data_IF_549346535088
#
_entry.id   IF_549346535088
#
_cell.length_a   1.000
_cell.length_b   1.000
_cell.length_c   1.000
_cell.angle_alpha   90.00
_cell.angle_beta   90.00
_cell.angle_gamma   90.00
#
_symmetry.space_group_name_H-M   'P 1'
#
loop_
_entity.id
_entity.type
_entity.pdbx_description
1 polymer ?
#
# COMPACT_ATOMS: atom_id res chain seq x y z
N UNK A 1 22.70 -0.06 38.59
CA UNK A 1 22.97 -0.49 36.98
C UNK A 1 21.68 -0.18 36.39
N UNK A 2 21.41 0.67 35.74
CA UNK A 2 20.29 1.09 34.69
C UNK A 2 20.81 0.52 33.33
N UNK A 3 19.39 -0.51 33.03
CA UNK A 3 19.70 -0.47 31.61
C UNK A 3 18.75 0.19 31.11
N UNK A 4 20.04 0.83 30.33
CA UNK A 4 19.21 1.43 29.03
C UNK A 4 18.65 0.80 28.12
N UNK A 5 17.31 1.00 27.91
CA UNK A 5 16.86 0.57 26.50
C UNK A 5 16.92 1.10 25.53
N UNK A 6 17.62 0.20 24.97
CA UNK A 6 17.95 0.56 23.49
C UNK A 6 16.77 1.22 22.82
N UNK A 7 17.66 2.31 22.13
CA UNK A 7 16.74 2.93 21.06
C UNK A 7 16.32 2.40 19.96
N UNK A 8 14.67 2.45 19.33
CA UNK A 8 14.02 1.30 18.46
C UNK A 8 15.05 2.28 17.29
N UNK A 9 15.87 1.06 16.51
CA UNK A 9 16.73 1.96 15.55
C UNK A 9 15.91 2.37 13.86
N UNK A 10 16.34 4.14 14.47
CA UNK A 10 16.07 4.94 13.45
C UNK A 10 16.09 4.44 11.89
N UNK A 11 15.19 3.74 11.00
CA UNK A 11 15.26 3.58 9.85
C UNK A 11 15.90 4.53 9.03
N UNK A 12 16.96 4.78 8.00
CA UNK A 12 16.54 5.98 7.55
C UNK A 12 15.90 6.23 6.70
N UNK A 13 15.45 7.56 6.34
CA UNK A 13 14.65 8.19 5.94
C UNK A 13 15.06 8.28 3.79
N UNK A 14 13.97 7.99 3.71
CA UNK A 14 14.36 8.10 1.80
C UNK A 14 14.59 9.38 1.72
N UNK A 15 15.98 9.88 0.67
CA UNK A 15 15.95 11.64 0.17
C UNK A 15 14.94 11.81 -0.88
N UNK A 16 14.26 11.37 -1.39
CA UNK A 16 13.16 11.45 -2.60
C UNK A 16 12.20 10.47 -2.38
N UNK A 17 11.16 10.80 -3.06
CA UNK A 17 9.61 9.73 -3.76
C UNK A 17 10.91 9.15 -4.58
N UNK A 18 11.75 9.27 -5.64
CA UNK A 18 11.81 8.16 -6.22
C UNK A 18 13.09 7.34 -5.74
N UNK A 19 13.63 7.47 -4.76
CA UNK A 19 14.40 6.14 -4.57
C UNK A 19 13.43 5.73 -3.40
N UNK A 20 12.20 5.95 -2.78
CA UNK A 20 11.27 5.30 -1.85
C UNK A 20 10.53 3.80 -3.42
N UNK A 21 10.23 4.80 -4.42
CA UNK A 21 9.75 3.52 -5.26
C UNK A 21 10.87 2.84 -5.71
N UNK A 22 12.21 3.00 -6.12
CA UNK A 22 13.44 2.44 -6.62
C UNK A 22 13.69 1.81 -5.54
N UNK A 23 13.86 1.27 -4.18
CA UNK A 23 13.68 0.88 -2.98
C UNK A 23 12.23 -0.80 -3.03
N UNK A 24 11.22 0.08 -3.53
CA UNK A 24 9.84 -0.72 -3.81
C UNK A 24 10.08 -1.84 -4.46
N UNK A 25 10.68 -1.10 -5.76
CA UNK A 25 10.82 -2.14 -6.75
C UNK A 25 11.99 -3.33 -6.87
N UNK A 26 13.12 -3.04 -5.72
CA UNK A 26 13.90 -3.84 -5.27
C UNK A 26 13.47 -4.51 -4.33
N UNK A 27 12.51 -3.88 -3.89
CA UNK A 27 11.44 -5.14 -2.59
C UNK A 27 10.74 -6.20 -3.70
N UNK A 28 10.56 -5.80 -4.39
CA UNK A 28 9.52 -7.06 -5.24
C UNK A 28 10.29 -8.03 -5.47
N UNK A 29 11.25 -7.44 -6.29
CA UNK A 29 12.45 -8.74 -6.51
C UNK A 29 12.93 -9.73 -5.29
N UNK A 30 13.22 -8.99 -4.18
CA UNK A 30 13.43 -9.56 -3.05
C UNK A 30 12.67 -10.58 -2.50
N UNK A 31 11.11 -10.13 -2.31
CA UNK A 31 10.49 -10.95 -1.82
C UNK A 31 9.62 -11.82 -2.68
N UNK A 32 9.81 -11.85 -3.67
CA UNK A 32 9.24 -12.79 -4.86
C UNK A 32 7.96 -12.23 -4.86
N UNK A 33 7.71 -10.98 -5.19
CA UNK A 33 6.17 -10.76 -5.42
C UNK A 33 6.27 -9.38 -7.01
N UNK A 34 5.03 -9.60 -7.35
CA UNK A 34 5.04 -8.67 -8.30
C UNK A 34 4.87 -7.01 -8.39
N UNK A 35 4.24 -7.12 -7.64
CA UNK A 35 3.79 -5.71 -7.49
C UNK A 35 4.05 -4.42 -5.65
N UNK A 36 4.31 -3.65 -4.89
CA UNK A 36 3.76 -3.50 -4.33
C UNK A 36 3.45 -1.93 -4.54
N UNK A 37 2.50 -1.63 -3.71
CA UNK A 37 1.83 0.08 -3.48
C UNK A 37 1.67 0.43 -1.96
N UNK A 38 1.86 1.86 -2.44
CA UNK A 38 1.61 2.55 -0.94
C UNK A 38 1.15 3.59 -0.60
N UNK A 39 -0.11 3.87 0.29
CA UNK A 39 -0.80 4.73 -0.08
C UNK A 39 -0.52 5.83 1.42
N UNK A 40 -0.81 7.40 1.09
CA UNK A 40 -0.72 7.95 2.34
C UNK A 40 -1.92 9.08 2.32
N UNK A 41 -3.36 9.10 2.88
CA UNK A 41 -4.32 10.00 2.63
C UNK A 41 -4.33 10.58 3.89
N UNK A 42 -4.26 11.74 3.48
CA UNK A 42 -4.54 13.07 5.01
C UNK A 42 -6.02 13.45 4.35
N UNK A 43 -6.68 12.87 5.48
CA UNK A 43 -8.19 13.62 5.17
C UNK A 43 -8.58 14.99 6.36
N UNK A 44 -9.20 15.94 5.75
CA UNK A 44 -9.23 16.86 6.48
C UNK A 44 -10.88 17.23 6.62
N UNK A 45 -11.67 17.01 7.75
CA UNK A 45 -13.06 17.09 7.35
C UNK A 45 -13.71 16.16 6.61
N UNK A 46 -12.96 14.83 6.41
CA UNK A 46 -14.20 13.85 5.59
C UNK A 46 -13.83 13.96 4.29
N UNK A 47 -12.78 15.03 3.82
CA UNK A 47 -12.43 14.89 2.46
C UNK A 47 -10.62 14.63 2.27
N UNK A 48 -10.39 14.09 1.44
CA UNK A 48 -8.78 13.81 0.82
C UNK A 48 -8.24 15.08 0.59
N UNK A 49 -7.12 15.76 1.75
CA UNK A 49 -6.67 17.25 1.67
C UNK A 49 -5.28 16.79 0.58
N UNK A 50 -4.55 15.73 1.29
CA UNK A 50 -3.44 15.29 0.42
C UNK A 50 -3.24 13.93 0.20
N UNK A 51 -2.98 13.44 -0.92
CA UNK A 51 -2.44 12.13 -1.53
C UNK A 51 -1.25 12.15 -1.74
N UNK A 52 -0.67 10.77 -1.43
CA UNK A 52 0.38 10.43 -1.20
C UNK A 52 0.63 8.70 -2.52
N UNK A 53 0.54 8.68 -3.33
CA UNK A 53 0.72 7.35 -4.16
C UNK A 53 2.23 6.70 -4.49
N UNK A 54 3.04 6.24 -3.52
CA UNK A 54 4.14 5.16 -4.44
C UNK A 54 3.92 3.61 -4.55
N UNK A 55 4.61 3.12 -5.92
CA UNK A 55 4.04 2.03 -6.47
C UNK A 55 5.36 1.33 -7.33
N UNK A 56 5.03 0.46 -7.62
CA UNK A 56 5.94 0.19 -8.78
C UNK A 56 4.85 -0.60 -9.98
N UNK A 57 3.74 0.02 -9.68
CA UNK A 57 2.66 -0.17 -11.05
C UNK A 57 3.51 0.56 -12.20
N UNK A 58 2.54 -0.32 -13.22
CA UNK A 58 2.95 0.67 -14.76
C UNK A 58 2.30 2.23 -14.60
N UNK A 59 2.99 2.96 -14.83
CA UNK A 59 2.99 4.62 -14.50
C UNK A 59 1.68 4.89 -15.47
N UNK A 60 1.39 4.26 -16.73
CA UNK A 60 0.40 4.24 -17.34
C UNK A 60 -1.44 3.85 -16.75
N UNK A 61 -0.76 2.62 -16.01
CA UNK A 61 -1.78 2.13 -15.03
C UNK A 61 -2.12 2.91 -14.31
N UNK A 62 -1.43 4.05 -13.17
CA UNK A 62 -1.36 4.74 -11.88
C UNK A 62 -2.11 6.11 -13.09
N UNK A 63 -1.74 6.58 -14.13
CA UNK A 63 -2.76 7.52 -14.73
C UNK A 63 -3.73 7.46 -15.13
N UNK A 64 -4.32 6.51 -15.57
CA UNK A 64 -5.64 5.79 -15.87
C UNK A 64 -6.09 5.29 -14.59
N UNK A 65 -6.13 4.95 -13.29
CA UNK A 65 -6.58 4.72 -12.13
C UNK A 65 -7.12 6.12 -11.73
N UNK A 66 -5.93 7.12 -11.53
CA UNK A 66 -6.50 8.34 -11.11
C UNK A 66 -7.66 9.53 -12.05
N UNK A 67 -7.71 8.94 -13.09
CA UNK A 67 -8.62 9.51 -14.26
C UNK A 67 -9.52 9.10 -13.72
N UNK A 68 -9.86 8.01 -13.67
CA UNK A 68 -11.29 7.04 -13.69
C UNK A 68 -11.58 6.80 -12.37
N UNK A 69 -10.56 6.86 -11.20
CA UNK A 69 -11.65 6.28 -9.77
C UNK A 69 -10.67 7.51 -8.66
N UNK A 70 -10.76 7.38 -7.36
CA UNK A 70 -10.33 7.93 -6.46
C UNK A 70 -10.35 7.05 -5.59
N UNK A 71 -9.55 6.98 -4.84
CA UNK A 71 -9.17 6.51 -3.83
C UNK A 71 -11.40 6.67 -2.40
N UNK A 72 -11.49 7.80 -2.81
CA UNK A 72 -13.11 7.48 -2.59
C UNK A 72 -14.31 7.00 -3.41
N UNK A 73 -14.40 5.52 -2.66
CA UNK A 73 -15.60 4.73 -3.59
C UNK A 73 -14.50 3.93 -4.14
N UNK A 74 -13.82 3.64 -3.64
CA UNK A 74 -12.64 1.84 -3.60
C UNK A 74 -12.96 0.80 -2.63
N UNK A 75 -13.33 0.27 -3.16
CA UNK A 75 -13.70 -1.07 -1.69
C UNK A 75 -12.60 -1.61 -1.07
N UNK A 76 -11.29 -1.05 -1.73
CA UNK A 76 -10.49 -1.32 -1.06
C UNK A 76 -10.14 -0.68 0.28
N UNK A 77 -10.60 0.66 -0.26
CA UNK A 77 -10.30 1.91 0.79
C UNK A 77 -11.29 2.31 1.81
N UNK A 78 -12.54 1.70 1.85
CA UNK A 78 -13.89 2.05 2.17
C UNK A 78 -13.80 1.55 4.07
N UNK A 79 -12.87 0.25 3.98
CA UNK A 79 -12.10 -0.42 5.63
C UNK A 79 -11.63 0.89 5.93
N UNK A 80 -10.86 2.06 5.41
CA UNK A 80 -9.67 2.47 6.21
C UNK A 80 -10.23 3.29 7.32
N UNK A 81 -9.77 2.90 8.69
CA UNK A 81 -9.85 3.20 10.24
C UNK A 81 -10.78 2.28 10.90
N UNK A 82 -11.21 0.98 10.32
CA UNK A 82 -11.51 0.29 11.11
C UNK A 82 -10.23 -0.60 11.84
N UNK A 83 -10.46 -1.80 12.11
CA UNK A 83 -9.35 -2.40 12.91
C UNK A 83 -8.35 -2.86 11.96
N UNK A 84 -7.03 -2.50 11.92
CA UNK A 84 -5.90 -3.24 10.75
C UNK A 84 -6.17 -4.82 10.42
N UNK A 85 -6.88 -4.69 9.09
CA UNK A 85 -7.33 -6.17 8.82
C UNK A 85 -6.82 -6.42 7.18
N UNK A 86 -6.29 -7.52 7.23
CA UNK A 86 -6.16 -7.67 5.39
C UNK A 86 -7.15 -7.65 4.83
N UNK A 87 -6.91 -7.20 3.74
CA UNK A 87 -7.81 -7.29 2.73
C UNK A 87 -7.90 -7.93 1.67
N UNK A 88 -8.11 -9.55 1.22
CA UNK A 88 -7.81 -10.01 0.20
C UNK A 88 -8.37 -9.36 -1.07
N UNK A 89 -7.82 -9.44 -2.20
CA UNK A 89 -8.31 -8.99 -2.98
C UNK A 89 -9.14 -10.23 -3.72
N UNK A 90 -8.88 -11.29 -4.12
CA UNK A 90 -10.19 -12.62 -4.74
C UNK A 90 -11.43 -12.44 -3.44
N UNK A 91 -11.30 -12.43 -2.19
CA UNK A 91 -12.44 -12.30 -1.66
C UNK A 91 -13.26 -11.02 -1.50
N UNK A 92 -12.26 -9.92 -1.91
CA UNK A 92 -13.36 -8.92 -2.12
C UNK A 92 -13.59 -8.49 -3.52
N UNK A 93 -13.03 -8.84 -4.89
CA UNK A 93 -13.77 -8.77 -5.68
C UNK A 93 -14.83 -10.10 -6.07
N UNK A 94 -15.06 -10.75 -5.17
CA UNK A 94 -16.06 -11.78 -5.38
C UNK A 94 -17.54 -11.43 -4.80
N UNK A 95 -17.11 -10.17 -4.40
CA UNK A 95 -18.31 -9.52 -3.98
C UNK A 95 -18.86 -8.38 -3.84
N UNK A 96 -17.68 -7.86 -4.24
CA UNK A 96 -17.91 -6.28 -4.47
C UNK A 96 -17.77 -6.13 -6.29
N UNK A 97 -18.25 -5.33 -7.37
CA UNK A 97 -18.51 -5.72 -8.73
C UNK A 97 -17.58 -4.25 -9.13
N UNK A 98 -17.52 -3.30 -7.96
CA UNK A 98 -16.21 -2.39 -8.36
C UNK A 98 -14.71 -2.53 -8.19
N UNK A 99 -14.51 -3.41 -7.61
CA UNK A 99 -13.28 -3.60 -7.38
C UNK A 99 -13.13 -5.07 -8.07
N UNK A 100 -13.94 -6.11 -8.55
CA UNK A 100 -14.15 -6.96 -9.61
C UNK A 100 -13.34 -5.93 -11.13
N UNK A 101 -14.02 -5.03 -11.70
CA UNK A 101 -14.01 -3.98 -12.19
C UNK A 101 -12.62 -3.34 -12.55
N UNK A 102 -12.15 -2.97 -11.29
CA UNK A 102 -10.69 -2.34 -11.31
C UNK A 102 -9.55 -3.30 -11.13
N UNK A 103 -9.72 -4.11 -11.14
CA UNK A 103 -8.80 -5.28 -10.80
C UNK A 103 -9.38 -6.13 -12.39
N UNK A 104 -10.02 -6.26 -12.87
CA UNK A 104 -10.01 -6.56 -14.61
C UNK A 104 -9.30 -5.00 -15.41
N UNK A 105 -9.62 -3.83 -15.19
CA UNK A 105 -8.77 -3.47 -15.57
C UNK A 105 -7.48 -3.10 -15.64
N UNK A 106 -6.56 -3.54 -14.07
CA UNK A 106 -5.44 -3.84 -13.76
C UNK A 106 -4.56 -4.86 -14.65
N UNK A 107 -5.50 -5.64 -14.61
CA UNK A 107 -4.47 -6.75 -14.89
C UNK A 107 -4.12 -6.77 -16.52
N UNK A 108 -4.86 -5.84 -17.63
CA UNK A 108 -4.41 -4.97 -18.50
C UNK A 108 -3.12 -4.49 -18.36
N UNK A 109 -2.37 -3.99 -17.77
CA UNK A 109 -1.33 -3.41 -16.89
C UNK A 109 -0.44 -4.59 -16.53
N UNK A 110 -0.20 -5.31 -16.02
CA UNK A 110 0.10 -6.64 -15.69
C UNK A 110 0.29 -6.20 -13.70
N UNK A 111 -0.68 -6.00 -13.15
CA UNK A 111 -1.06 -6.17 -11.66
C UNK A 111 -2.20 -7.18 -12.15
N UNK A 112 -1.62 -8.20 -11.37
CA UNK A 112 -2.19 -9.56 -10.92
C UNK A 112 -3.61 -9.36 -10.56
N UNK A 113 -4.53 -10.42 -10.52
CA UNK A 113 -5.77 -10.76 -9.54
C UNK A 113 -5.17 -10.84 -8.26
N UNK A 114 -4.15 -11.21 -7.78
CA UNK A 114 -4.43 -11.76 -6.18
C UNK A 114 -3.42 -10.67 -5.73
N UNK A 115 -3.70 -10.13 -4.60
CA UNK A 115 -3.31 -9.40 -3.86
C UNK A 115 -3.42 -9.26 -2.15
N UNK A 116 -3.04 -8.36 -1.77
CA UNK A 116 -3.56 -8.39 -0.27
C UNK A 116 -3.29 -6.15 0.02
N UNK A 117 -4.13 -6.12 0.90
CA UNK A 117 -4.17 -4.09 1.37
C UNK A 117 -4.04 -4.48 2.68
N UNK A 118 -3.11 -3.73 3.53
CA UNK A 118 -2.97 -3.77 4.95
C UNK A 118 -3.61 -1.79 4.82
N UNK A 119 -4.53 -2.04 5.62
CA UNK A 119 -4.80 -0.34 5.63
C UNK A 119 -4.36 -0.33 7.70
N UNK A 120 -3.51 0.94 7.91
CA UNK A 120 -3.63 1.15 9.11
C UNK A 120 -3.96 2.98 9.66
N UNK A 121 -3.65 3.21 10.69
CA UNK A 121 -3.92 4.88 10.76
C UNK A 121 -2.35 5.39 10.94
N UNK A 122 -1.78 6.26 10.89
CA UNK A 122 -0.87 7.41 11.07
C UNK A 122 -1.32 8.50 12.03
N UNK A 123 -1.61 8.19 13.56
CA UNK A 123 -2.37 9.37 14.15
C UNK A 123 -3.82 9.73 13.72
N UNK A 124 -4.67 10.40 13.56
CA UNK A 124 -6.06 10.84 13.80
C UNK A 124 -6.35 10.89 12.40
N UNK A 125 -5.48 11.56 11.57
CA UNK A 125 -5.90 12.55 10.18
C UNK A 125 -5.47 11.34 9.15
N UNK A 126 -4.21 10.67 9.22
CA UNK A 126 -3.46 9.95 8.28
C UNK A 126 -3.70 8.33 8.31
N UNK A 127 -4.44 7.96 6.81
CA UNK A 127 -4.92 6.47 6.91
C UNK A 127 -3.52 6.19 5.84
N UNK A 128 -3.24 5.14 6.05
CA UNK A 128 -2.40 4.62 5.34
C UNK A 128 -3.09 2.94 4.56
N UNK A 129 -2.39 2.79 3.56
CA UNK A 129 -2.58 1.31 2.87
C UNK A 129 -1.32 1.11 2.18
N UNK A 130 -1.19 0.01 2.36
CA UNK A 130 -0.02 -1.10 1.56
C UNK A 130 -0.53 -2.27 1.04
N UNK A 131 0.14 -2.06 0.14
CA UNK A 131 -0.55 -3.43 -1.03
C UNK A 131 0.46 -4.08 -1.52
N UNK A 132 0.84 -5.40 -1.53
CA UNK A 132 1.12 -6.36 -2.33
C UNK A 132 0.31 -7.23 -3.05
N UNK A 133 1.15 -7.38 -4.36
CA UNK A 133 0.37 -8.16 -5.47
C UNK A 133 1.46 -9.16 -5.76
N UNK A 134 0.55 -10.22 -5.67
CA UNK A 134 1.05 -12.04 -6.15
C UNK A 134 0.96 -12.28 -7.83
N UNK A 135 1.77 -12.70 -8.72
CA UNK A 135 1.05 -13.30 -9.71
C UNK A 135 1.16 -15.22 -9.28
N UNK A 136 0.01 -15.63 -9.06
CA UNK A 136 -0.34 -16.74 -8.83
C UNK A 136 -1.35 -17.78 -9.39
N UNK A 137 -1.75 -18.80 -9.72
CA UNK A 137 -2.83 -19.05 -9.77
C UNK A 137 -3.88 -19.36 -8.70
N UNK A 138 -5.34 -19.34 -9.46
CA UNK A 138 -6.08 -19.38 -8.15
C UNK A 138 -5.97 -20.64 -7.15
N UNK A 139 -5.13 -21.68 -7.70
CA UNK A 139 -5.10 -22.61 -6.98
C UNK A 139 -3.78 -22.52 -5.78
N UNK A 140 -2.55 -21.93 -6.74
CA UNK A 140 -1.43 -21.41 -5.60
C UNK A 140 -1.84 -20.39 -4.41
N UNK A 141 -3.07 -19.58 -4.97
CA UNK A 141 -3.18 -18.42 -3.95
C UNK A 141 -3.28 -18.48 -2.20
N UNK A 142 -3.45 -19.59 -1.61
CA UNK A 142 -4.31 -19.85 -0.29
C UNK A 142 -2.43 -20.01 0.36
N UNK A 143 -1.68 -20.35 -0.19
CA UNK A 143 0.01 -20.86 -0.27
C UNK A 143 0.41 -19.51 -0.55
N UNK A 144 0.59 -18.86 -0.90
CA UNK A 144 1.48 -17.34 -1.58
C UNK A 144 0.75 -16.64 -0.54
N UNK A 145 -0.70 -16.69 -0.34
CA UNK A 145 -1.50 -15.70 0.79
C UNK A 145 -0.32 -15.77 2.22
N UNK A 146 -0.54 -17.03 2.35
CA UNK A 146 0.09 -17.12 3.76
C UNK A 146 1.67 -17.02 4.47
N UNK A 147 2.52 -16.76 3.11
CA UNK A 147 3.78 -16.61 2.85
C UNK A 147 3.88 -15.28 2.59
N UNK A 148 3.13 -14.48 2.31
CA UNK A 148 3.24 -12.95 2.24
C UNK A 148 2.62 -12.15 3.77
N UNK A 149 1.76 -12.78 3.88
CA UNK A 149 1.00 -12.48 5.09
C UNK A 149 1.77 -12.25 6.41
N UNK A 150 2.81 -12.91 6.53
CA UNK A 150 4.06 -13.44 8.17
C UNK A 150 5.04 -12.05 7.88
N UNK A 151 5.11 -11.47 6.86
CA UNK A 151 6.03 -10.33 6.57
C UNK A 151 5.75 -9.23 6.38
N UNK A 152 4.32 -9.03 5.76
CA UNK A 152 3.62 -8.09 5.07
C UNK A 152 3.33 -6.59 6.16
N UNK A 153 2.68 -6.92 6.91
CA UNK A 153 2.48 -6.04 8.27
C UNK A 153 3.53 -5.17 8.49
N UNK A 154 4.90 -5.81 9.48
CA UNK A 154 6.01 -5.56 9.43
C UNK A 154 6.86 -5.12 8.36
N UNK A 155 6.78 -4.95 7.46
CA UNK A 155 7.40 -4.68 6.25
C UNK A 155 6.61 -3.45 5.96
N UNK A 156 5.40 -3.08 5.96
CA UNK A 156 4.54 -1.33 5.73
C UNK A 156 4.49 -0.91 6.56
N UNK A 157 4.88 -1.36 7.89
CA UNK A 157 5.22 -0.06 8.83
C UNK A 157 6.39 0.52 8.30
N UNK A 158 7.62 -0.38 8.40
CA UNK A 158 8.89 -0.69 8.68
C UNK A 158 8.95 0.63 7.01
N UNK A 159 8.74 0.79 5.88
CA UNK A 159 8.78 1.46 4.48
C UNK A 159 7.83 2.38 5.04
N UNK A 160 6.96 3.14 5.82
CA UNK A 160 6.04 3.81 6.29
C UNK A 160 6.67 4.98 7.16
N UNK A 161 7.64 4.31 7.98
CA UNK A 161 8.38 4.73 9.34
C UNK A 161 9.33 6.18 8.34
N UNK A 162 10.18 5.22 7.11
CA UNK A 162 10.88 5.39 5.94
C UNK A 162 10.53 7.03 5.61
N UNK A 163 9.32 6.46 4.69
CA UNK A 163 8.80 7.44 4.24
C UNK A 163 7.73 8.61 4.51
N UNK A 164 7.69 8.38 5.95
CA UNK A 164 6.53 9.69 6.49
C UNK A 164 7.41 10.96 6.72
N UNK A 165 8.68 11.32 6.44
CA UNK A 165 9.14 12.40 6.87
C UNK A 165 9.55 13.34 5.78
N UNK A 166 9.26 12.46 4.32
CA UNK A 166 9.03 13.43 3.05
C UNK A 166 7.75 13.55 2.82
N UNK A 167 6.96 12.60 3.23
CA UNK A 167 5.15 13.00 3.11
C UNK A 167 5.45 14.26 3.80
N UNK A 168 5.46 13.89 4.96
CA UNK A 168 5.88 15.67 5.84
C UNK A 168 6.08 16.40 5.40
N UNK A 169 7.38 16.34 4.61
CA UNK A 169 7.65 17.75 4.19
C UNK A 169 7.19 18.55 2.79
N UNK A 170 6.60 17.64 2.05
CA UNK A 170 5.82 17.83 1.08
C UNK A 170 4.83 18.72 1.17
N UNK A 171 3.80 18.18 2.98
CA UNK A 171 3.24 19.04 3.53
C UNK A 171 3.11 20.20 3.72
N UNK A 172 4.40 20.57 4.54
CA UNK A 172 4.48 22.14 4.92
C UNK A 172 5.42 22.99 3.77
N UNK A 173 5.31 22.88 3.06
CA UNK A 173 5.76 23.00 1.07
C UNK A 173 4.21 23.56 0.20
N UNK A 174 3.58 22.58 0.53
CA UNK A 174 1.97 23.28 -0.17
C UNK A 174 1.02 24.23 0.58
#
# INVERSE_FOLDING_TARGET
>A
MTMSASNPTTAETFASFEDATQYLEKMCRVLGVRNLSYWSLTVIDGVPDQVTWIATYDPAYMAHYMNAHTPLGDPAFEHLGEKPQVIDWSELNAVDGTSERITAQATRYGIAKHGLSYPFRDGTKRQIMFSVNVECSDEDWPREKARVIGMFCGFAHAFHARVRPLVDARRAAA
#
